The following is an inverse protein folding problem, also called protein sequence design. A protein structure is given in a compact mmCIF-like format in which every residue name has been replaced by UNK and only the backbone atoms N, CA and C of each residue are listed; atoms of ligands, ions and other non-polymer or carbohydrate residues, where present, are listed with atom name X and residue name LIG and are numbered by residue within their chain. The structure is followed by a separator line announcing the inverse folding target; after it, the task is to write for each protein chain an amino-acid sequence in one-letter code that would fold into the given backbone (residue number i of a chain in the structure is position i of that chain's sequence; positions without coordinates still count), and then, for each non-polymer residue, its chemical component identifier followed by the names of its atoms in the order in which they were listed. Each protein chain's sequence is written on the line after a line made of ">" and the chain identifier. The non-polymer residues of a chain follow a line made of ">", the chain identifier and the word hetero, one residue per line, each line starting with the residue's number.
data_IF_656067713593
#
_entry.id   IF_656067713593
#
_cell.length_a   1.000
_cell.length_b   1.000
_cell.length_c   1.000
_cell.angle_alpha   90.00
_cell.angle_beta   90.00
_cell.angle_gamma   90.00
#
_symmetry.space_group_name_H-M   'P 1'
#
loop_
_entity.id
_entity.type
_entity.pdbx_description
1 polymer ?
#
# COMPACT_ATOMS: atom_id res chain seq x y z
N UNK A 1 -21.41 7.44 7.68
CA UNK A 1 -21.28 8.82 7.69
C UNK A 1 -19.67 8.95 7.33
N UNK A 2 -18.81 10.05 6.54
CA UNK A 2 -17.66 10.38 6.49
C UNK A 2 -17.33 11.05 7.17
N UNK A 3 -16.85 10.63 8.33
CA UNK A 3 -15.84 11.16 9.43
C UNK A 3 -14.42 11.87 8.99
N UNK A 4 -14.22 13.11 8.57
CA UNK A 4 -13.48 13.97 8.09
C UNK A 4 -12.08 13.77 9.36
N UNK A 5 -11.02 13.16 9.00
CA UNK A 5 -9.83 12.96 10.01
C UNK A 5 -9.20 14.16 10.50
N UNK A 6 -9.22 15.65 9.79
CA UNK A 6 -9.36 16.66 10.50
C UNK A 6 -9.99 16.99 11.67
N UNK A 7 -10.93 16.50 12.70
CA UNK A 7 -12.04 16.44 13.05
C UNK A 7 -11.56 15.49 13.99
N UNK A 8 -11.01 14.15 13.61
CA UNK A 8 -11.15 12.67 14.52
C UNK A 8 -9.95 11.84 14.53
N UNK A 9 -8.88 12.92 14.13
CA UNK A 9 -7.41 11.95 14.49
C UNK A 9 -6.07 13.34 14.77
N UNK A 10 -6.07 13.19 16.14
CA UNK A 10 -5.64 14.16 16.73
C UNK A 10 -3.75 14.50 16.30
N UNK A 11 -3.61 13.92 15.18
CA UNK A 11 -2.40 14.20 14.68
C UNK A 11 -1.69 15.49 13.63
N UNK A 12 -0.40 15.81 13.56
CA UNK A 12 -0.18 16.85 12.83
C UNK A 12 0.21 15.69 11.43
N UNK A 13 0.15 16.73 10.62
CA UNK A 13 0.96 16.29 9.10
C UNK A 13 1.94 16.02 9.02
N UNK A 14 2.63 15.55 8.30
CA UNK A 14 4.26 15.54 8.44
C UNK A 14 4.65 16.88 7.98
N UNK A 15 4.17 17.80 6.77
CA UNK A 15 4.59 18.68 7.06
C UNK A 15 4.45 20.34 7.95
N UNK A 16 4.04 19.64 8.94
CA UNK A 16 4.03 20.67 10.31
C UNK A 16 5.66 20.09 11.03
N UNK A 17 5.99 19.50 11.18
CA UNK A 17 7.61 18.47 11.45
C UNK A 17 8.60 19.44 10.55
N UNK A 18 8.39 18.63 9.18
CA UNK A 18 9.14 19.10 8.46
C UNK A 18 8.27 19.64 7.59
N UNK A 19 8.81 21.14 7.08
CA UNK A 19 7.73 22.17 5.86
C UNK A 19 8.22 21.76 4.38
N UNK A 20 9.78 21.41 4.42
CA UNK A 20 10.25 21.27 3.00
C UNK A 20 10.63 19.47 2.91
N UNK A 21 9.62 18.94 3.22
CA UNK A 21 9.10 17.49 3.02
C UNK A 21 9.12 16.97 1.76
N UNK A 22 8.48 18.19 0.89
CA UNK A 22 7.87 17.77 -0.36
C UNK A 22 9.25 18.17 -1.09
N UNK A 23 9.54 19.43 -0.79
CA UNK A 23 10.62 19.60 -2.23
C UNK A 23 11.65 18.92 -2.09
N UNK A 24 12.39 18.40 -0.97
CA UNK A 24 13.16 17.21 -0.27
C UNK A 24 13.13 15.66 -0.84
N UNK A 25 11.57 16.02 -1.41
CA UNK A 25 11.32 14.15 -2.21
C UNK A 25 11.35 13.02 -0.67
N UNK A 26 11.17 13.74 0.05
CA UNK A 26 11.32 12.37 1.57
C UNK A 26 10.44 11.37 1.04
N UNK A 27 9.31 11.63 1.13
CA UNK A 27 8.46 10.23 0.76
C UNK A 27 8.84 9.51 -0.57
N UNK A 28 9.51 10.09 -1.56
CA UNK A 28 9.82 9.27 -2.19
C UNK A 28 10.66 8.22 -2.29
N UNK A 29 11.90 9.21 -1.54
CA UNK A 29 12.99 8.76 -1.07
C UNK A 29 12.92 7.01 -0.10
N UNK A 30 12.13 7.61 1.08
CA UNK A 30 11.48 6.45 1.62
C UNK A 30 10.79 5.29 1.28
N UNK A 31 9.58 5.63 0.06
CA UNK A 31 9.51 4.18 -0.30
C UNK A 31 10.26 3.91 -1.43
N UNK A 32 11.18 4.16 -1.62
CA UNK A 32 12.69 3.39 -2.50
C UNK A 32 13.35 2.03 -1.28
N UNK A 33 13.39 2.54 -0.03
CA UNK A 33 13.96 2.35 0.64
C UNK A 33 13.00 1.08 1.43
N UNK A 34 11.61 1.35 0.82
CA UNK A 34 10.66 0.45 1.42
C UNK A 34 10.16 -0.78 0.07
N UNK A 35 10.95 -0.10 -1.11
CA UNK A 35 10.63 -1.20 -2.36
C UNK A 35 10.74 -2.48 -1.70
N UNK A 36 11.98 -3.34 -1.26
CA UNK A 36 11.68 -4.61 -0.87
C UNK A 36 10.44 -5.44 -0.40
N UNK A 37 9.96 -4.40 0.42
CA UNK A 37 8.89 -4.45 0.83
C UNK A 37 7.33 -5.35 -0.11
N UNK A 38 7.80 -4.44 -1.12
CA UNK A 38 6.25 -4.40 -1.69
C UNK A 38 6.41 -6.38 -2.54
N UNK A 39 5.37 -6.26 -2.97
CA UNK A 39 4.99 -7.75 -3.86
C UNK A 39 4.43 -7.39 -4.61
N UNK A 40 4.03 -7.55 -6.11
CA UNK A 40 3.96 -7.93 -7.01
C UNK A 40 3.09 -8.78 -7.82
N UNK A 41 1.91 -9.06 -8.47
CA UNK A 41 0.99 -10.37 -8.76
C UNK A 41 1.08 -10.53 -10.01
N UNK A 42 1.32 -11.29 -10.84
CA UNK A 42 0.77 -11.60 -12.20
C UNK A 42 0.09 -12.56 -12.40
N UNK A 43 -0.38 -12.61 -13.78
CA UNK A 43 -0.94 -13.46 -14.42
C UNK A 43 -0.16 -13.80 -16.26
N UNK A 44 -0.53 -14.76 -16.55
CA UNK A 44 -0.51 -14.98 -18.23
C UNK A 44 -1.82 -15.33 -18.99
N UNK A 45 -1.87 -14.85 -20.22
CA UNK A 45 -3.10 -15.21 -20.79
C UNK A 45 -2.74 -16.18 -21.87
N UNK A 46 -3.73 -17.20 -21.96
CA UNK A 46 -3.45 -18.59 -22.92
C UNK A 46 -2.98 -17.90 -24.14
N UNK A 47 -3.39 -16.87 -24.67
CA UNK A 47 -3.14 -16.57 -25.94
C UNK A 47 -1.67 -15.35 -25.95
N UNK A 48 -1.34 -14.87 -24.88
CA UNK A 48 0.18 -14.26 -24.58
C UNK A 48 0.77 -14.60 -23.73
N UNK A 49 1.75 -16.23 -24.28
CA UNK A 49 2.69 -16.61 -23.53
C UNK A 49 3.78 -15.92 -23.07
N UNK A 50 4.34 -15.37 -23.73
CA UNK A 50 5.56 -13.88 -24.18
C UNK A 50 5.25 -12.89 -23.16
N UNK A 51 4.04 -12.55 -22.44
CA UNK A 51 3.39 -11.40 -21.25
C UNK A 51 3.01 -11.84 -20.25
N UNK A 52 3.34 -11.48 -19.27
CA UNK A 52 2.75 -11.62 -18.03
C UNK A 52 2.01 -10.14 -17.22
N UNK A 53 1.27 -10.17 -17.30
CA UNK A 53 0.07 -9.11 -16.82
C UNK A 53 0.24 -8.81 -14.98
N UNK A 54 0.35 -7.49 -14.74
CA UNK A 54 0.35 -7.55 -13.46
C UNK A 54 -0.65 -7.16 -12.85
N UNK A 55 -1.50 -7.99 -12.30
CA UNK A 55 -3.25 -7.60 -11.70
C UNK A 55 -3.37 -7.22 -10.42
N UNK A 56 -2.36 -6.96 -9.57
CA UNK A 56 -2.10 -6.54 -8.06
C UNK A 56 -0.79 -6.03 -7.62
N UNK A 57 -0.76 -5.50 -6.54
CA UNK A 57 0.14 -5.03 -5.48
C UNK A 57 -0.59 -5.75 -4.03
N UNK A 58 0.92 -5.61 -3.26
CA UNK A 58 0.66 -6.34 -1.90
C UNK A 58 2.04 -6.01 -1.23
N UNK A 59 2.25 -6.17 -0.19
CA UNK A 59 3.53 -5.95 0.47
C UNK A 59 3.62 -7.12 1.91
N UNK A 60 4.77 -7.43 2.32
CA UNK A 60 5.56 -8.42 3.30
C UNK A 60 5.43 -7.90 4.35
N UNK A 61 4.30 -8.09 5.46
CA UNK A 61 4.02 -7.63 6.35
C UNK A 61 4.22 -8.75 7.97
N UNK A 62 4.46 -8.25 9.09
CA UNK A 62 4.89 -9.16 10.28
C UNK A 62 3.34 -9.56 11.12
N UNK A 63 2.41 -10.64 11.23
CA UNK A 63 1.28 -10.75 11.48
C UNK A 63 1.72 -10.94 13.59
N UNK A 64 1.38 -10.55 13.83
CA UNK A 64 1.05 -10.72 15.87
C UNK A 64 2.97 -10.66 15.72
N UNK A 65 3.77 -10.19 15.29
CA UNK A 65 5.21 -9.80 15.65
C UNK A 65 6.08 -11.32 15.67
N UNK A 66 5.17 -12.51 15.00
CA UNK A 66 5.66 -13.60 14.64
C UNK A 66 5.87 -14.56 13.34
N UNK A 67 4.63 -13.67 12.49
CA UNK A 67 4.92 -14.70 11.49
C UNK A 67 4.54 -13.69 10.12
N UNK A 68 5.85 -13.68 9.15
CA UNK A 68 5.82 -13.34 8.31
C UNK A 68 4.97 -13.78 6.85
N UNK A 69 3.68 -12.67 6.44
CA UNK A 69 3.51 -12.94 5.57
C UNK A 69 2.87 -11.74 4.36
N UNK A 70 2.43 -12.19 3.28
CA UNK A 70 2.31 -11.42 2.13
C UNK A 70 0.07 -11.07 2.35
N UNK A 71 0.49 -9.72 2.01
CA UNK A 71 -1.17 -8.85 2.34
C UNK A 71 -1.60 -8.41 0.92
N UNK A 72 -2.43 -8.68 0.24
CA UNK A 72 -3.18 -8.03 -1.01
C UNK A 72 -4.75 -8.23 -0.86
N UNK A 73 -5.16 -7.42 -2.14
CA UNK A 73 -6.82 -7.67 -1.92
C UNK A 73 -7.64 -8.88 -2.54
N UNK A 74 -8.08 -9.48 -1.70
CA UNK A 74 -8.51 -10.81 -2.01
C UNK A 74 -9.43 -11.16 -3.74
N UNK A 75 -9.69 -9.78 -4.52
CA UNK A 75 -9.76 -10.15 -5.66
C UNK A 75 -8.53 -10.61 -6.30
N UNK A 76 -7.78 -10.24 -6.22
CA UNK A 76 -6.16 -10.56 -6.64
C UNK A 76 -6.04 -11.93 -6.57
N UNK A 77 -6.23 -12.67 -5.66
CA UNK A 77 -5.65 -13.74 -5.48
C UNK A 77 -6.91 -14.33 -6.13
N UNK A 78 -8.40 -13.65 -6.53
CA UNK A 78 -9.34 -14.60 -7.05
C UNK A 78 -8.90 -14.88 -8.48
N UNK A 79 -8.54 -13.77 -8.87
CA UNK A 79 -7.79 -13.44 -9.93
C UNK A 79 -6.67 -14.37 -10.83
N UNK A 80 -5.61 -14.50 -9.45
CA UNK A 80 -4.85 -15.63 -9.77
C UNK A 80 -5.08 -16.84 -10.07
N UNK A 81 -5.72 -17.18 -8.92
CA UNK A 81 -6.01 -18.70 -9.30
C UNK A 81 -6.90 -19.25 -10.43
N UNK A 82 -7.23 -18.48 -11.04
CA UNK A 82 -8.21 -18.20 -12.94
C UNK A 82 -7.03 -18.70 -13.70
N UNK A 83 -6.19 -18.30 -12.99
CA UNK A 83 -4.64 -18.35 -14.14
C UNK A 83 -3.99 -19.37 -14.72
N UNK A 84 -3.69 -20.05 -15.63
CA UNK A 84 -3.02 -20.82 -15.50
C UNK A 84 -1.58 -21.20 -15.28
N UNK A 85 -0.75 -20.16 -15.30
CA UNK A 85 0.00 -20.08 -14.84
C UNK A 85 0.04 -18.62 -14.03
N UNK A 86 0.52 -18.01 -12.84
CA UNK A 86 0.34 -16.65 -12.07
C UNK A 86 1.47 -17.11 -10.98
N UNK A 87 1.93 -15.71 -10.85
CA UNK A 87 3.19 -15.69 -9.87
C UNK A 87 3.26 -14.53 -9.20
N UNK A 88 4.02 -14.48 -8.02
CA UNK A 88 4.47 -13.41 -7.37
C UNK A 88 5.96 -12.42 -7.13
N UNK A 89 5.73 -11.73 -7.35
CA UNK A 89 7.36 -10.98 -7.95
C UNK A 89 7.26 -10.36 -6.21
N UNK A 90 8.77 -10.32 -5.69
CA UNK A 90 9.07 -9.34 -4.25
C UNK A 90 10.71 -9.57 -4.72
N UNK A 91 11.09 -7.95 -4.21
CA UNK A 91 12.60 -7.85 -4.56
C UNK A 91 13.52 -8.44 -5.43
N UNK A 92 12.54 -8.73 -6.88
CA UNK A 92 13.10 -9.05 -8.01
C UNK A 92 13.40 -11.00 -7.99
N UNK A 93 12.66 -11.32 -6.97
CA UNK A 93 13.01 -12.71 -7.19
C UNK A 93 11.02 -12.99 -7.47
N UNK A 94 11.18 -14.28 -8.43
CA UNK A 94 9.75 -15.07 -8.95
C UNK A 94 9.64 -15.85 -8.37
N UNK A 95 8.09 -16.19 -7.48
CA UNK A 95 7.68 -17.51 -6.96
C UNK A 95 6.52 -17.90 -7.63
N UNK A 96 6.10 -18.96 -8.20
CA UNK A 96 5.05 -19.45 -8.84
C UNK A 96 3.89 -19.15 -7.97
N UNK A 97 2.50 -19.57 -7.82
CA UNK A 97 1.90 -19.42 -7.07
C UNK A 97 1.20 -20.31 -7.22
N UNK A 98 1.74 -21.85 -6.35
CA UNK A 98 1.04 -23.10 -6.17
C UNK A 98 0.84 -23.39 -5.02
N UNK A 99 0.10 -24.27 -4.58
CA UNK A 99 0.39 -24.59 -3.18
C UNK A 99 0.19 -23.93 -2.41
N UNK A 100 -0.09 -22.81 -2.47
CA UNK A 100 -0.07 -21.36 -1.19
C UNK A 100 -1.53 -21.43 -0.36
N UNK A 101 -1.12 -21.28 0.82
CA UNK A 101 -2.54 -21.08 1.84
C UNK A 101 -2.66 -19.57 2.09
N UNK A 102 -4.04 -19.54 1.56
CA UNK A 102 -4.77 -18.34 1.64
C UNK A 102 -5.86 -18.12 2.32
N UNK A 103 -5.88 -17.08 3.34
CA UNK A 103 -6.39 -16.77 4.19
C UNK A 103 -7.60 -15.56 3.72
N UNK A 104 -8.81 -15.32 3.36
CA UNK A 104 -9.31 -14.11 2.74
C UNK A 104 -10.30 -13.65 4.09
N UNK A 105 -10.34 -12.05 4.05
CA UNK A 105 -11.39 -11.54 4.64
C UNK A 105 -12.18 -11.11 3.49
N UNK A 106 -13.20 -11.82 2.79
CA UNK A 106 -14.18 -11.30 1.56
C UNK A 106 -14.79 -9.97 1.93
N UNK A 107 -14.73 -9.23 3.44
CA UNK A 107 -16.00 -8.47 3.51
C UNK A 107 -15.10 -7.39 3.24
N UNK A 108 -14.04 -7.49 4.06
CA UNK A 108 -12.76 -6.22 3.75
C UNK A 108 -11.78 -6.53 2.74
N UNK A 109 -12.02 -7.28 1.77
CA UNK A 109 -11.69 -7.26 0.47
C UNK A 109 -9.88 -7.30 0.75
N UNK A 110 -9.28 -7.96 1.34
CA UNK A 110 -7.99 -8.57 1.62
C UNK A 110 -7.52 -9.78 2.06
N UNK A 111 -6.60 -10.74 1.65
CA UNK A 111 -6.18 -11.88 1.38
C UNK A 111 -4.61 -11.85 2.14
N UNK A 112 -4.58 -12.82 2.95
CA UNK A 112 -2.87 -13.17 3.95
C UNK A 112 -2.66 -14.93 3.70
N UNK A 113 -1.27 -14.59 3.11
CA UNK A 113 -0.25 -16.10 2.37
C UNK A 113 0.76 -15.77 3.51
N UNK A 114 0.58 -16.57 4.33
CA UNK A 114 2.03 -16.95 5.52
C UNK A 114 3.14 -17.29 4.38
N UNK A 115 4.33 -16.73 4.35
CA UNK A 115 5.39 -16.68 3.77
C UNK A 115 5.81 -18.25 4.30
N UNK A 116 6.45 -19.01 2.72
CA UNK A 116 7.07 -20.10 3.13
C UNK A 116 8.62 -19.91 3.45
N UNK A 117 9.34 -21.04 3.70
CA UNK A 117 10.82 -20.71 3.96
C UNK A 117 11.47 -20.29 2.69
N UNK A 118 10.98 -20.59 1.74
CA UNK A 118 11.68 -20.41 0.42
C UNK A 118 11.55 -19.28 -0.10
N UNK A 119 10.47 -18.55 0.45
CA UNK A 119 10.60 -17.13 -0.05
C UNK A 119 11.31 -16.66 1.09
N UNK A 120 11.39 -16.87 2.49
CA UNK A 120 11.94 -16.06 3.21
C UNK A 120 13.67 -16.42 3.33
N UNK A 121 14.04 -16.95 2.61
CA UNK A 121 15.48 -17.38 2.31
C UNK A 121 15.72 -16.87 1.37
N UNK A 122 14.79 -16.58 0.11
CA UNK A 122 14.98 -15.77 -1.13
C UNK A 122 15.04 -14.28 -0.53
N UNK A 123 14.85 -13.63 -0.06
CA UNK A 123 14.53 -12.61 0.47
C UNK A 123 15.05 -12.22 2.01
N UNK A 124 16.49 -12.30 2.38
CA UNK A 124 16.77 -12.51 3.59
C UNK A 124 16.95 -10.34 4.26
N UNK A 125 16.84 -9.97 3.12
CA UNK A 125 17.49 -8.38 3.72
C UNK A 125 15.55 -7.57 3.65
N UNK A 126 14.65 -8.15 3.02
CA UNK A 126 13.69 -7.35 2.80
C UNK A 126 13.04 -6.89 4.03
N UNK A 127 12.00 -5.77 4.19
CA UNK A 127 11.65 -5.02 5.06
C UNK A 127 10.75 -5.38 5.27
N UNK A 128 10.08 -5.54 6.69
CA UNK A 128 8.66 -5.88 6.98
C UNK A 128 7.82 -4.75 7.10
N UNK A 129 6.69 -4.59 7.08
CA UNK A 129 5.72 -3.53 7.54
C UNK A 129 5.38 -4.36 8.62
N UNK A 130 4.80 -3.67 9.99
CA UNK A 130 4.60 -3.91 11.11
C UNK A 130 2.89 -2.71 11.24
N UNK A 131 1.83 -3.17 11.92
CA UNK A 131 1.16 -2.52 12.54
C UNK A 131 0.92 -1.77 13.70
N UNK A 132 2.63 -2.10 14.67
CA UNK A 132 2.02 -1.94 15.81
C UNK A 132 3.23 -1.05 15.83
N UNK A 133 2.96 0.39 16.80
CA UNK A 133 4.01 1.46 16.91
C UNK A 133 4.41 1.50 18.36
N UNK A 134 5.46 1.60 18.77
CA UNK A 134 5.94 1.83 20.03
C UNK A 134 5.81 3.45 20.06
N UNK A 135 4.99 3.86 20.83
CA UNK A 135 4.07 5.37 21.23
C UNK A 135 5.36 6.18 22.16
N UNK A 136 6.16 4.97 22.56
CA UNK A 136 7.48 5.94 23.78
C UNK A 136 8.34 6.20 22.42
N UNK A 137 8.83 5.73 21.38
CA UNK A 137 9.81 5.86 20.72
C UNK A 137 8.94 6.59 19.49
N UNK A 138 7.96 6.61 18.80
CA UNK A 138 7.50 7.01 17.69
C UNK A 138 6.27 8.08 17.87
N UNK A 139 5.93 9.24 16.67
CA UNK A 139 5.23 9.89 16.67
C UNK A 139 4.29 9.60 15.63
N UNK A 140 3.05 9.49 15.78
CA UNK A 140 2.27 9.37 14.68
C UNK A 140 2.15 10.25 14.06
N UNK A 141 1.66 10.78 12.28
CA UNK A 141 1.07 11.52 11.65
C UNK A 141 -0.03 11.26 10.60
N UNK A 142 -0.79 12.55 10.58
CA UNK A 142 -2.26 12.61 9.57
C UNK A 142 -1.65 12.36 8.12
N UNK A 143 -0.21 12.14 8.05
CA UNK A 143 0.50 12.09 6.33
C UNK A 143 0.39 10.13 6.42
N UNK A 144 0.07 9.98 5.34
CA UNK A 144 0.18 8.78 4.83
C UNK A 144 0.33 8.45 3.25
N UNK A 145 0.92 7.34 3.03
CA UNK A 145 1.64 7.28 1.39
C UNK A 145 0.33 5.84 1.06
N UNK A 146 0.11 5.74 0.31
CA UNK A 146 -0.16 4.68 -0.81
C UNK A 146 1.08 4.04 -1.77
N UNK A 147 1.29 2.74 -1.97
CA UNK A 147 2.60 2.40 -2.53
C UNK A 147 2.36 0.85 -3.07
N UNK A 148 2.66 1.17 -4.56
CA UNK A 148 2.33 -0.34 -4.92
C UNK A 148 3.13 -0.48 -6.32
N UNK A 149 2.43 -1.38 -7.20
CA UNK A 149 2.93 -1.15 -8.80
C UNK A 149 1.88 -0.82 -9.78
N UNK A 150 1.96 0.25 -10.66
CA UNK A 150 0.86 -0.26 -11.55
C UNK A 150 1.00 -0.71 -12.98
N UNK A 151 0.16 -1.60 -13.43
CA UNK A 151 0.27 -2.12 -14.60
C UNK A 151 0.32 -1.73 -15.79
N UNK A 152 0.24 -0.61 -16.14
CA UNK A 152 0.58 -0.14 -17.48
C UNK A 152 2.07 0.05 -17.30
N UNK A 153 3.01 0.19 -16.86
CA UNK A 153 4.70 0.35 -16.62
C UNK A 153 4.81 -0.74 -16.53
N UNK A 154 4.38 -1.69 -15.42
CA UNK A 154 4.81 -3.03 -14.94
C UNK A 154 4.60 -4.26 -15.38
N UNK A 155 4.49 -4.06 -16.96
CA UNK A 155 4.01 -5.48 -18.06
C UNK A 155 5.43 -5.80 -17.68
N UNK A 156 5.41 -7.18 -17.64
CA UNK A 156 6.84 -8.24 -18.31
C UNK A 156 6.56 -8.83 -19.32
N UNK A 157 7.99 -8.90 -20.32
CA UNK A 157 7.82 -9.52 -21.81
C UNK A 157 8.49 -10.42 -21.65
N UNK A 158 8.91 -11.41 -22.03
CA UNK A 158 9.92 -12.55 -21.97
C UNK A 158 11.28 -12.38 -23.00
N UNK A 159 10.85 -11.07 -24.10
CA UNK A 159 12.19 -10.55 -24.83
C UNK A 159 13.04 -9.35 -23.84
N UNK A 160 12.37 -9.12 -22.74
CA UNK A 160 12.75 -7.81 -22.25
C UNK A 160 13.25 -8.66 -20.62
N UNK A 161 13.79 -9.22 -20.20
CA UNK A 161 14.14 -9.72 -18.99
C UNK A 161 14.48 -8.66 -17.42
N UNK A 162 15.68 -7.87 -18.57
CA UNK A 162 15.88 -6.56 -17.88
C UNK A 162 15.32 -5.63 -17.28
N UNK A 163 14.03 -5.54 -17.49
CA UNK A 163 12.98 -4.76 -17.69
C UNK A 163 12.62 -4.79 -15.88
N UNK A 164 12.92 -3.99 -14.70
CA UNK A 164 12.54 -4.08 -13.80
C UNK A 164 11.56 -3.58 -13.81
N UNK A 165 10.73 -3.42 -12.28
CA UNK A 165 9.50 -2.59 -11.96
C UNK A 165 9.94 -1.34 -11.32
N UNK A 166 8.23 -0.66 -11.61
CA UNK A 166 8.71 0.49 -11.86
C UNK A 166 7.80 1.45 -10.29
N UNK A 167 8.02 1.13 -9.25
CA UNK A 167 6.99 1.61 -7.96
C UNK A 167 6.04 2.93 -8.35
N UNK A 168 5.06 3.32 -7.56
CA UNK A 168 4.28 4.05 -7.88
C UNK A 168 3.97 4.75 -6.51
N UNK A 169 4.10 5.54 -5.14
CA UNK A 169 3.66 6.28 -4.45
C UNK A 169 2.61 7.51 -4.82
N UNK A 170 1.91 7.64 -3.41
CA UNK A 170 0.99 9.08 -3.78
C UNK A 170 0.56 9.22 -2.01
N UNK A 171 0.92 10.57 -2.06
CA UNK A 171 1.31 11.02 -0.52
C UNK A 171 -0.17 11.56 -0.39
N UNK A 172 -0.44 11.47 1.02
CA UNK A 172 -2.15 11.91 1.71
C UNK A 172 -1.63 12.63 2.57
N UNK A 173 -2.22 14.18 3.25
CA UNK A 173 -2.58 14.29 4.78
C UNK A 173 -3.80 14.62 5.46
N UNK A 174 -4.31 13.93 4.82
CA UNK A 174 -5.87 14.34 5.28
C UNK A 174 -6.54 13.01 4.51
N UNK A 175 -7.33 11.93 5.10
CA UNK A 175 -8.65 11.30 4.70
C UNK A 175 -9.77 11.35 5.42
N UNK A 176 -11.01 10.38 4.98
CA UNK A 176 -12.18 10.28 5.67
C UNK A 176 -11.97 8.93 5.77
N UNK A 177 -13.10 8.88 6.96
CA UNK A 177 -12.85 7.30 7.65
C UNK A 177 -14.59 6.98 7.60
N UNK A 178 -15.10 5.48 7.10
CA UNK A 178 -16.40 5.14 7.14
C UNK A 178 -16.29 4.13 8.45
N UNK A 179 -16.93 4.11 9.64
CA UNK A 179 -16.60 3.62 10.87
C UNK A 179 -17.63 1.94 10.51
N UNK A 180 -18.41 2.22 9.68
CA UNK A 180 -19.52 0.71 8.96
C UNK A 180 -18.62 -0.35 8.60
N UNK A 181 -17.90 0.17 7.66
CA UNK A 181 -17.02 -0.75 6.83
C UNK A 181 -15.43 -0.76 6.80
N UNK A 182 -15.29 0.18 7.89
CA UNK A 182 -13.79 0.40 8.26
C UNK A 182 -12.82 0.78 6.86
N UNK A 183 -13.46 1.59 6.00
CA UNK A 183 -13.11 1.76 4.93
C UNK A 183 -12.05 3.68 5.23
N UNK A 184 -11.07 3.53 4.49
CA UNK A 184 -10.35 4.70 4.60
C UNK A 184 -10.25 5.51 3.10
N UNK A 185 -11.03 6.67 2.83
CA UNK A 185 -10.98 7.48 1.78
C UNK A 185 -9.97 8.40 1.87
N UNK A 186 -9.09 8.59 0.82
CA UNK A 186 -8.37 10.09 0.08
C UNK A 186 -8.93 10.36 -1.09
N UNK A 187 -9.34 12.22 -0.77
CA UNK A 187 -9.69 12.65 -1.90
C UNK A 187 -8.99 12.74 -3.58
N UNK A 188 -8.54 12.39 -4.01
CA UNK A 188 -8.42 12.62 -5.10
C UNK A 188 -8.49 12.33 -6.77
N UNK A 189 -7.46 14.18 -7.04
CA UNK A 189 -8.53 14.51 -8.31
C UNK A 189 -7.63 14.46 -9.30
N UNK A 190 -7.30 13.33 -10.24
CA UNK A 190 -6.08 13.07 -11.34
C UNK A 190 -5.72 13.98 -12.08
N UNK A 191 -7.00 14.87 -12.57
CA UNK A 191 -7.19 16.04 -13.81
C UNK A 191 -7.52 17.01 -13.27
N UNK A 192 -7.31 18.32 -14.34
CA UNK A 192 -7.65 19.75 -14.30
C UNK A 192 -6.86 20.43 -13.46
N UNK A 193 -7.65 21.88 -13.05
CA UNK A 193 -7.20 22.98 -12.24
C UNK A 193 -7.06 22.58 -10.91
N UNK A 194 -7.80 22.07 -10.64
CA UNK A 194 -7.89 21.87 -8.85
C UNK A 194 -7.52 20.23 -8.70
N UNK A 195 -6.06 19.95 -9.39
CA UNK A 195 -5.46 18.65 -8.55
C UNK A 195 -4.76 18.61 -7.22
N UNK A 196 -5.00 17.99 -6.73
CA UNK A 196 -4.79 17.62 -5.23
C UNK A 196 -3.40 16.98 -4.90
N UNK A 197 -3.03 16.37 -5.41
CA UNK A 197 -1.58 15.61 -6.17
C UNK A 197 -0.61 16.74 -6.76
N UNK A 198 0.22 16.27 -5.99
CA UNK A 198 1.58 17.30 -6.29
C UNK A 198 2.50 15.51 -6.08
N UNK A 199 3.29 15.69 -7.33
CA UNK A 199 4.61 14.64 -7.36
C UNK A 199 5.41 15.49 -6.98
N UNK A 200 6.09 14.83 -6.28
CA UNK A 200 7.96 14.63 -5.83
C UNK A 200 8.83 14.66 -6.24
N UNK A 201 10.07 15.68 -6.61
CA UNK A 201 10.79 15.95 -7.70
C UNK A 201 11.51 14.60 -8.18
N UNK A 202 11.92 13.93 -7.11
CA UNK A 202 12.90 12.37 -7.73
C UNK A 202 11.67 11.44 -7.79
N UNK A 203 10.90 11.45 -8.06
CA UNK A 203 9.49 10.61 -8.81
C UNK A 203 9.84 10.08 -9.78
N UNK A 204 9.79 8.66 -10.06
CA UNK A 204 10.05 8.22 -11.63
C UNK A 204 8.96 8.43 -12.48
N UNK A 205 7.37 8.54 -11.78
CA UNK A 205 6.37 9.01 -12.82
C UNK A 205 5.77 10.29 -12.29
N UNK A 206 5.82 11.38 -13.26
CA UNK A 206 5.32 12.43 -12.79
C UNK A 206 3.96 12.87 -13.17
N UNK A 207 3.68 11.78 -13.43
CA UNK A 207 1.56 11.62 -14.52
C UNK A 207 0.90 10.63 -13.64
N UNK A 208 -0.28 11.10 -13.11
CA UNK A 208 -1.02 9.91 -12.47
C UNK A 208 -1.45 9.18 -14.31
N UNK A 209 -0.68 7.99 -13.63
CA UNK A 209 -1.30 6.52 -14.34
C UNK A 209 -2.75 6.10 -14.31
N UNK A 210 -3.23 5.28 -15.26
CA UNK A 210 -3.95 4.34 -14.40
C UNK A 210 -3.27 3.71 -13.41
N UNK A 211 -4.28 3.60 -12.79
CA UNK A 211 -3.86 3.05 -10.85
C UNK A 211 -4.27 1.23 -11.24
N UNK A 212 -4.81 0.99 -12.53
CA UNK A 212 -5.03 -0.48 -12.65
C UNK A 212 -3.87 -1.36 -11.84
N UNK A 213 -3.73 -2.40 -11.28
CA UNK A 213 -2.80 -3.33 -10.68
C UNK A 213 -2.05 -2.51 -9.20
N UNK A 214 -2.60 -1.27 -8.85
CA UNK A 214 -2.30 -1.06 -7.52
C UNK A 214 -3.03 -1.89 -5.99
N UNK A 215 -4.66 -2.34 -7.35
CA UNK A 215 -5.34 -2.77 -5.74
C UNK A 215 -4.43 -4.04 -4.58
N UNK A 216 -4.56 -4.05 -3.42
CA UNK A 216 -3.73 -4.62 -2.44
C UNK A 216 -2.62 -3.85 -1.96
N UNK A 217 -2.27 -2.93 -2.87
CA UNK A 217 -1.20 -2.29 -2.41
C UNK A 217 -0.82 -1.43 -0.65
N UNK A 218 -0.48 -1.45 0.05
CA UNK A 218 -0.17 -0.86 1.14
C UNK A 218 -0.51 0.84 1.62
N UNK A 219 -1.42 0.94 2.14
CA UNK A 219 -1.54 1.87 2.67
C UNK A 219 -0.89 2.05 4.10
N UNK A 220 0.43 2.93 3.94
CA UNK A 220 1.25 3.00 4.87
C UNK A 220 1.05 4.75 5.55
N UNK A 221 1.12 5.04 6.91
CA UNK A 221 1.15 6.11 7.84
C UNK A 221 3.00 6.50 7.87
N UNK A 222 3.19 7.55 7.46
CA UNK A 222 4.52 7.95 8.44
C UNK A 222 4.39 8.02 9.74
N UNK A 223 5.46 7.78 10.43
CA UNK A 223 6.04 7.99 11.62
C UNK A 223 7.00 8.56 12.20
N UNK A 224 7.15 9.15 13.13
CA UNK A 224 8.28 10.06 13.43
C UNK A 224 9.38 9.31 14.32
N UNK A 225 10.63 8.88 14.60
CA UNK A 225 11.20 8.48 15.65
C UNK A 225 11.71 9.88 16.44
N UNK A 226 10.91 9.68 17.96
CA UNK A 226 11.12 10.89 18.96
C UNK A 226 12.93 11.33 18.90
N UNK A 227 13.84 10.39 18.60
CA UNK A 227 15.12 10.43 19.42
C UNK A 227 15.73 10.69 18.66
N UNK A 228 15.46 10.86 17.00
CA UNK A 228 16.70 11.69 15.99
C UNK A 228 15.69 11.74 15.09
N UNK A 229 14.32 12.21 14.79
CA UNK A 229 14.00 12.40 13.79
C UNK A 229 13.50 11.98 13.00
N UNK A 230 14.00 10.80 12.88
CA UNK A 230 14.01 9.89 11.18
C UNK A 230 12.35 9.62 10.95
N UNK A 231 12.55 9.56 10.22
CA UNK A 231 10.82 9.14 9.74
C UNK A 231 10.77 7.61 8.94
N UNK A 232 9.97 6.63 9.53
CA UNK A 232 9.60 5.18 8.99
C UNK A 232 7.71 5.69 8.84
N UNK A 233 8.00 3.92 8.05
CA UNK A 233 6.48 3.74 7.76
C UNK A 233 5.81 2.73 8.52
N UNK A 234 4.65 2.52 8.71
CA UNK A 234 4.01 1.95 9.02
C UNK A 234 2.60 1.16 8.93
N UNK A 235 2.13 -0.02 8.03
CA UNK A 235 1.35 -0.34 7.48
C UNK A 235 -0.01 0.20 8.47
N UNK A 236 -0.99 0.85 8.02
CA UNK A 236 -2.14 0.59 8.20
C UNK A 236 -3.83 0.44 7.45
N UNK A 237 -3.27 -0.32 6.45
CA UNK A 237 -4.61 -0.68 5.41
C UNK A 237 -4.17 -1.01 4.12
N UNK A 238 -5.19 -1.44 3.51
CA UNK A 238 -4.43 -1.86 1.89
C UNK A 238 -5.55 -1.35 1.01
N UNK A 239 -5.09 -0.27 -0.31
CA UNK A 239 -5.71 0.17 -1.28
C UNK A 239 -6.40 -1.02 -1.95
N UNK A 240 -7.95 -0.59 -2.03
CA UNK A 240 -8.64 -1.61 -2.93
C UNK A 240 -8.95 -0.85 -4.10
N UNK A 241 -9.54 0.26 -4.53
CA UNK A 241 -10.18 0.69 -5.87
C UNK A 241 -10.19 2.26 -5.76
N UNK A 242 -10.35 3.11 -7.02
CA UNK A 242 -10.20 4.24 -7.33
C UNK A 242 -11.83 4.31 -7.57
N UNK A 243 -12.41 5.53 -7.11
CA UNK A 243 -14.14 5.91 -7.06
C UNK A 243 -13.99 7.16 -7.86
N UNK A 244 -13.84 7.60 -9.15
CA UNK A 244 -13.86 8.78 -9.69
C UNK A 244 -15.35 8.78 -9.76
N UNK A 245 -16.39 8.25 -10.29
CA UNK A 245 -17.82 9.05 -10.22
C UNK A 245 -18.49 8.96 -8.84
N UNK A 246 -17.83 8.23 -7.66
CA UNK A 246 -18.06 8.52 -6.01
C UNK A 246 -17.26 9.35 -5.46
N UNK A 247 -17.04 10.65 -5.94
CA UNK A 247 -16.75 12.24 -4.99
C UNK A 247 -14.88 11.92 -5.24
N UNK A 248 -14.62 10.82 -6.64
CA UNK A 248 -12.91 11.12 -6.59
C UNK A 248 -12.31 11.01 -4.96
N UNK A 249 -12.51 9.67 -4.67
CA UNK A 249 -11.47 8.70 -3.75
C UNK A 249 -10.52 7.87 -4.22
N UNK A 250 -9.76 7.28 -3.57
CA UNK A 250 -9.29 6.41 -3.55
C UNK A 250 -9.74 5.88 -2.36
N UNK A 251 -9.90 4.82 -2.10
CA UNK A 251 -10.47 3.95 -0.96
C UNK A 251 -9.69 2.66 -0.89
N UNK A 252 -9.49 2.22 0.98
CA UNK A 252 -8.96 1.41 1.22
C UNK A 252 -9.52 0.53 2.55
N UNK A 253 -9.00 -0.66 2.81
CA UNK A 253 -10.01 -1.31 4.02
C UNK A 253 -8.32 -0.52 5.16
N UNK A 254 -8.66 -0.12 5.81
CA UNK A 254 -8.08 -0.33 7.51
C UNK A 254 -7.80 -1.81 8.09
N UNK A 255 -6.38 -2.09 8.36
CA UNK A 255 -6.32 -2.96 9.31
C UNK A 255 -6.43 -3.00 10.93
N UNK A 256 -7.01 -4.05 11.41
CA UNK A 256 -7.74 -4.04 12.77
C UNK A 256 -6.87 -3.16 13.67
N UNK A 257 -6.05 -3.12 14.00
CA UNK A 257 -5.34 -2.82 14.95
C UNK A 257 -5.34 -0.22 14.53
N UNK A 258 -5.37 -0.09 13.42
CA UNK A 258 -5.72 1.43 12.85
C UNK A 258 -7.37 1.94 12.71
N UNK A 259 -7.83 0.63 12.37
CA UNK A 259 -9.56 0.60 12.89
C UNK A 259 -10.02 1.20 14.20
N UNK A 260 -9.01 0.07 15.19
CA UNK A 260 -9.47 0.22 16.82
C UNK A 260 -9.27 1.29 17.30
N UNK A 261 -7.89 2.05 16.42
CA UNK A 261 -7.27 3.33 16.95
C UNK A 261 -8.83 4.37 16.45
N UNK A 262 -8.69 4.59 15.53
CA UNK A 262 -9.54 5.12 14.93
C UNK A 262 -11.14 5.54 15.61
N UNK A 263 -11.36 4.28 15.89
CA UNK A 263 -13.00 4.14 16.83
C UNK A 263 -12.52 4.32 18.01
N UNK A 264 -11.16 4.76 18.86
CA UNK A 264 -11.38 4.85 20.00
C UNK A 264 -11.59 6.55 20.09
N UNK A 265 -11.00 7.48 19.26
CA UNK A 265 -11.11 8.91 19.02
C UNK A 265 -12.83 9.43 19.07
N UNK A 266 -13.30 8.64 18.27
CA UNK A 266 -14.69 8.92 18.06
C UNK A 266 -15.71 8.56 18.90
N UNK A 267 -15.02 7.16 20.03
CA UNK A 267 -16.04 7.32 20.79
C UNK A 267 -15.63 7.88 22.49
N UNK A 268 -14.51 8.72 22.60
CA UNK A 268 -13.82 9.29 23.53
C UNK A 268 -14.84 11.16 23.48
N UNK A 269 -14.90 11.10 22.21
CA UNK A 269 -16.04 12.18 21.46
C UNK A 269 -17.49 11.82 22.22
N UNK A 270 -18.17 10.95 22.55
CA UNK A 270 -19.52 10.68 22.46
C UNK A 270 -19.67 10.47 24.37
N UNK A 271 -18.62 11.04 25.09
CA UNK A 271 -18.61 10.57 26.39
C UNK A 271 -18.84 12.19 27.28
#
# INVERSE_FOLDING_TARGET
>A
MLEDSKLIYPHFSIIHYSPTWIDESRTTELALEWQSSLVSFFITQPHRKQEAFLIGSGFIYLLGDHIPCIVTASHVIKEMQKSELSFISIDGNKFKFEHLEVFFNDEQDYAIIPMSEKIMKAIPNSVLFDTKVNNDFFEKTSSFVIMGYPSKVNKLHKMHPEKGLSPFNINFHNFFYERKTEDIYFHFIAGGKEKNICFEDASTNKTVTSLAGMSGSVIAQLIINKLDGGVSLKAIGIFKEHRPKRGNFLVGSTLIDFADNLNSYLNDDDA
#
